data_IF_002481071688
#
_entry.id   IF_002481071688
#
_cell.length_a   1.000
_cell.length_b   1.000
_cell.length_c   1.000
_cell.angle_alpha   90.00
_cell.angle_beta   90.00
_cell.angle_gamma   90.00
#
_symmetry.space_group_name_H-M   'P 1'
#
loop_
_entity.id
_entity.type
_entity.pdbx_description
1 polymer ?
#
# COMPACT_ATOMS: atom_id res chain seq x y z
N UNK A 1 8.21 -16.64 20.23
CA UNK A 1 7.42 -15.02 20.45
C UNK A 1 8.05 -14.47 18.92
N UNK A 2 6.85 -14.03 17.85
CA UNK A 2 7.58 -13.87 16.91
C UNK A 2 7.77 -12.20 17.02
N UNK A 3 8.51 -11.51 17.09
CA UNK A 3 8.57 -10.18 17.32
C UNK A 3 7.95 -9.59 16.31
N UNK A 4 7.06 -8.63 17.09
CA UNK A 4 5.77 -7.92 16.03
C UNK A 4 6.63 -6.45 15.30
N UNK A 5 6.77 -6.95 14.46
CA UNK A 5 7.33 -5.98 12.69
C UNK A 5 7.16 -4.98 12.57
N UNK A 6 7.71 -3.70 13.01
CA UNK A 6 6.75 -2.67 12.28
C UNK A 6 7.83 -2.39 11.60
N UNK A 7 7.29 -2.01 10.51
CA UNK A 7 7.92 -0.89 8.90
C UNK A 7 6.64 -0.15 8.32
N UNK A 8 7.23 1.55 8.18
CA UNK A 8 6.80 2.19 6.85
C UNK A 8 7.60 2.29 5.60
N UNK A 9 6.77 2.46 4.84
CA UNK A 9 7.01 3.19 3.40
C UNK A 9 5.96 4.61 3.32
N UNK A 10 7.21 5.57 2.89
CA UNK A 10 6.42 6.74 1.83
C UNK A 10 6.13 6.11 0.60
N UNK A 11 4.86 6.34 -0.06
CA UNK A 11 4.69 6.60 -1.56
C UNK A 11 4.33 8.02 -2.27
N UNK A 12 5.55 8.10 -2.98
CA UNK A 12 4.88 9.81 -3.45
C UNK A 12 4.29 10.87 -2.01
N UNK A 13 4.22 11.64 -2.77
CA UNK A 13 3.77 13.26 -1.43
C UNK A 13 2.99 12.56 -0.28
N UNK A 14 2.18 11.62 -0.49
CA UNK A 14 1.24 11.67 0.40
C UNK A 14 0.42 10.40 0.84
N UNK A 15 1.17 9.43 0.02
CA UNK A 15 0.37 8.04 1.35
C UNK A 15 1.57 7.49 1.82
N UNK A 16 1.28 6.96 3.13
CA UNK A 16 2.32 6.28 4.17
C UNK A 16 1.69 4.81 4.00
N UNK A 17 2.55 3.93 3.71
CA UNK A 17 2.22 2.07 3.94
C UNK A 17 2.63 2.07 5.25
N UNK A 18 1.92 1.12 6.32
CA UNK A 18 2.69 0.82 7.47
C UNK A 18 2.61 -1.14 7.50
N UNK A 19 3.03 -1.67 7.74
CA UNK A 19 2.99 -3.00 8.22
C UNK A 19 3.09 -2.87 9.76
N UNK A 20 2.07 -3.34 10.25
CA UNK A 20 2.04 -3.91 11.77
C UNK A 20 1.91 -5.13 11.92
N UNK A 21 2.48 -5.83 12.04
CA UNK A 21 2.76 -7.57 12.25
C UNK A 21 2.20 -7.88 11.28
N UNK A 22 1.50 -8.43 10.86
CA UNK A 22 0.52 -8.92 9.44
C UNK A 22 -0.32 -7.83 8.78
N UNK A 23 -0.39 -6.53 9.07
CA UNK A 23 -1.51 -5.88 8.47
C UNK A 23 -0.60 -5.07 7.75
N UNK A 24 -1.05 -4.87 6.50
CA UNK A 24 -0.42 -3.22 6.17
C UNK A 24 -1.72 -2.41 6.26
N UNK A 25 -1.74 -0.98 6.40
CA UNK A 25 -2.54 0.21 6.71
C UNK A 25 -1.75 0.70 5.84
N UNK A 26 -2.63 1.79 5.39
CA UNK A 26 -2.38 2.81 4.63
C UNK A 26 -2.98 4.06 4.64
N UNK A 27 -2.11 5.15 4.81
CA UNK A 27 -2.53 6.40 5.38
C UNK A 27 -2.55 7.77 4.35
N UNK A 28 -3.40 8.44 4.12
CA UNK A 28 -3.15 9.65 3.41
C UNK A 28 -2.74 10.60 3.87
N UNK A 29 -2.55 11.25 3.97
CA UNK A 29 -1.87 12.93 4.18
C UNK A 29 -2.66 13.60 3.84
N UNK A 30 -3.35 13.83 2.16
CA UNK A 30 -3.81 14.83 1.98
C UNK A 30 -5.68 14.67 2.24
N UNK A 31 -5.83 13.53 2.48
CA UNK A 31 -7.80 13.48 3.75
C UNK A 31 -7.19 14.55 4.80
N UNK A 32 -7.65 15.94 4.65
CA UNK A 32 -8.39 17.11 5.61
C UNK A 32 -9.24 15.94 6.33
N UNK A 33 -9.09 16.26 7.38
CA UNK A 33 -9.61 15.73 8.80
C UNK A 33 -11.14 15.91 8.48
N UNK A 34 -12.09 14.65 8.08
CA UNK A 34 -13.03 14.14 8.55
C UNK A 34 -13.89 13.14 7.91
N UNK A 35 -14.48 12.47 8.08
CA UNK A 35 -15.23 10.90 7.84
C UNK A 35 -14.40 10.09 7.00
N UNK A 36 -14.29 8.86 7.46
CA UNK A 36 -14.91 7.44 7.03
C UNK A 36 -13.59 6.44 6.28
N UNK A 37 -12.75 6.91 5.37
CA UNK A 37 -11.89 6.30 5.09
C UNK A 37 -10.47 6.88 4.50
N UNK A 38 -9.87 6.71 5.98
CA UNK A 38 -8.38 7.17 5.85
C UNK A 38 -7.56 5.57 6.54
N UNK A 39 -8.06 4.68 6.58
CA UNK A 39 -7.14 3.61 7.23
C UNK A 39 -7.93 2.16 6.53
N UNK A 40 -7.42 1.41 5.70
CA UNK A 40 -7.67 0.02 4.97
C UNK A 40 -6.73 -1.25 5.52
N UNK A 41 -7.21 -2.22 6.06
CA UNK A 41 -6.96 -3.28 6.38
C UNK A 41 -6.62 -4.51 5.15
N UNK A 42 -5.75 -5.34 5.58
CA UNK A 42 -4.86 -6.07 4.51
C UNK A 42 -5.57 -6.83 4.09
N UNK A 43 -6.38 -8.00 4.88
CA UNK A 43 -7.42 -9.07 5.06
C UNK A 43 -8.21 -8.75 3.47
N UNK A 44 -8.68 -7.87 3.08
CA UNK A 44 -9.30 -7.27 1.67
C UNK A 44 -8.43 -6.70 0.72
N UNK A 45 -7.24 -6.19 1.16
CA UNK A 45 -6.14 -5.57 0.19
C UNK A 45 -5.81 -6.26 -0.60
N UNK A 46 -6.09 -5.67 -2.52
CA UNK A 46 -5.53 -5.99 -3.50
C UNK A 46 -4.03 -5.08 -3.89
N UNK A 47 -3.16 -5.81 -3.67
CA UNK A 47 -1.80 -4.40 -4.34
C UNK A 47 -1.34 -4.87 -5.55
N UNK A 48 -1.60 -4.32 -6.99
CA UNK A 48 -1.21 -4.39 -8.73
C UNK A 48 0.51 -3.41 -8.35
N UNK A 49 1.36 -3.88 -8.91
CA UNK A 49 2.74 -3.25 -9.41
C UNK A 49 2.55 -3.13 -10.55
N UNK A 50 2.88 -2.07 -11.34
CA UNK A 50 3.21 -1.88 -12.90
C UNK A 50 4.14 -1.51 -13.04
N UNK A 51 5.28 -1.73 -13.98
CA UNK A 51 6.09 -0.88 -14.29
C UNK A 51 5.53 0.26 -15.33
N UNK A 52 6.02 1.16 -15.33
CA UNK A 52 5.18 2.22 -16.40
C UNK A 52 7.03 3.33 -16.78
N UNK A 53 6.80 3.93 -18.14
CA UNK A 53 7.90 4.91 -18.76
C UNK A 53 8.37 6.00 -17.23
N UNK A 54 7.44 6.23 -16.31
CA UNK A 54 8.02 7.35 -15.03
C UNK A 54 7.76 6.87 -13.68
N UNK A 55 8.49 5.31 -13.59
CA UNK A 55 8.55 4.80 -12.47
C UNK A 55 7.54 3.56 -12.19
N UNK A 56 7.10 3.47 -10.66
CA UNK A 56 6.11 2.15 -10.92
C UNK A 56 4.71 2.41 -10.31
N UNK A 57 3.63 2.29 -10.81
CA UNK A 57 2.20 2.24 -11.21
C UNK A 57 1.80 1.50 -9.94
N UNK A 58 1.45 2.01 -9.01
CA UNK A 58 0.81 1.28 -7.69
C UNK A 58 -0.65 1.14 -7.54
N UNK A 59 -1.88 0.09 -7.98
CA UNK A 59 -3.11 0.03 -7.56
C UNK A 59 -3.53 -0.54 -6.35
N UNK A 60 -3.93 0.29 -5.45
CA UNK A 60 -4.22 -0.28 -4.12
C UNK A 60 -5.71 -0.55 -3.76
N UNK A 61 -6.10 -1.52 -3.73
CA UNK A 61 -8.03 -1.32 -3.26
C UNK A 61 -8.40 -2.69 -2.95
N UNK A 62 -10.00 -2.81 -2.50
CA UNK A 62 -10.06 -4.53 -2.19
C UNK A 62 -10.13 -5.35 -3.46
N UNK A 63 -9.08 -6.35 -3.08
CA UNK A 63 -9.26 -7.61 -3.75
C UNK A 63 -10.32 -7.94 -3.89
N UNK A 64 -10.94 -8.28 -5.22
CA UNK A 64 -12.14 -9.02 -5.55
C UNK A 64 -12.08 -10.36 -5.91
N UNK A 65 -13.14 -11.43 -5.91
CA UNK A 65 -13.15 -12.61 -6.03
C UNK A 65 -12.49 -13.17 -7.24
N UNK A 66 -12.23 -11.96 -8.13
CA UNK A 66 -11.46 -12.59 -9.48
C UNK A 66 -10.36 -12.02 -9.72
N UNK A 67 -9.98 -11.38 -8.14
CA UNK A 67 -8.40 -11.14 -8.02
C UNK A 67 -7.85 -10.06 -9.05
N UNK A 68 -9.05 -8.97 -8.84
CA UNK A 68 -9.32 -7.66 -9.61
C UNK A 68 -9.68 -6.96 -8.45
N UNK A 69 -8.77 -5.47 -8.84
CA UNK A 69 -8.73 -4.79 -7.09
C UNK A 69 -9.59 -3.61 -7.79
N UNK A 70 -10.72 -3.50 -6.74
CA UNK A 70 -11.57 -2.32 -7.18
C UNK A 70 -11.00 -1.27 -5.95
N UNK A 71 -10.41 -0.40 -6.68
CA UNK A 71 -10.46 1.51 -5.90
C UNK A 71 -11.44 1.91 -5.16
N UNK A 72 -11.36 1.86 -3.64
CA UNK A 72 -12.46 2.47 -3.54
C UNK A 72 -12.05 4.05 -2.89
N UNK A 73 -12.46 4.68 -4.30
CA UNK A 73 -12.43 6.48 -4.53
C UNK A 73 -11.22 6.96 -5.15
N UNK A 74 -10.99 8.21 -5.62
CA UNK A 74 -10.21 8.37 -6.25
C UNK A 74 -8.42 7.85 -6.37
N UNK A 75 -8.21 7.71 -4.81
CA UNK A 75 -7.02 7.73 -4.55
C UNK A 75 -6.11 6.53 -4.26
N UNK A 76 -6.61 5.46 -4.80
CA UNK A 76 -5.78 4.09 -5.35
C UNK A 76 -4.75 3.52 -6.48
N UNK A 77 -4.62 4.58 -7.29
CA UNK A 77 -3.91 4.77 -8.08
C UNK A 77 -2.28 5.56 -7.75
N UNK A 78 -1.35 5.06 -7.57
CA UNK A 78 0.02 6.15 -7.58
C UNK A 78 0.66 5.75 -8.06
N UNK A 79 1.51 6.83 -8.87
CA UNK A 79 2.91 6.75 -9.26
C UNK A 79 4.17 6.90 -8.61
N UNK A 80 4.99 5.93 -8.21
CA UNK A 80 5.96 5.88 -7.35
C UNK A 80 6.96 6.37 -8.30
N UNK A 81 7.94 7.46 -7.61
CA UNK A 81 8.97 8.01 -8.64
C UNK A 81 10.41 6.95 -8.52
N UNK A 82 10.94 6.99 -9.68
CA UNK A 82 12.07 6.10 -9.60
C UNK A 82 13.31 6.21 -8.79
N UNK A 83 13.29 6.87 -8.23
CA UNK A 83 14.07 6.82 -6.65
C UNK A 83 13.48 6.42 -5.03
N UNK A 84 12.01 6.17 -5.52
CA UNK A 84 11.33 5.16 -4.23
C UNK A 84 10.84 3.76 -4.48
N UNK A 85 11.15 3.22 -5.72
CA UNK A 85 11.02 1.75 -6.26
C UNK A 85 12.01 0.35 -5.45
N UNK A 86 12.72 0.64 -5.38
CA UNK A 86 13.61 0.14 -4.13
C UNK A 86 13.08 -0.24 -2.97
N UNK A 87 12.54 0.95 -1.90
CA UNK A 87 12.20 1.10 -0.66
C UNK A 87 10.72 0.44 -0.87
N UNK A 88 10.30 0.51 -1.78
CA UNK A 88 8.39 0.00 -2.19
C UNK A 88 8.53 -1.59 -2.71
N UNK A 89 9.19 -1.98 -3.03
CA UNK A 89 9.34 -3.34 -3.54
C UNK A 89 9.90 -4.06 -1.94
N UNK A 90 10.93 -3.50 -1.39
CA UNK A 90 11.28 -4.19 0.00
C UNK A 90 10.60 -4.06 0.90
N UNK A 91 9.57 -3.06 1.15
CA UNK A 91 8.46 -2.99 1.91
C UNK A 91 7.00 -4.40 1.62
N UNK A 92 7.59 -3.91 0.41
CA UNK A 92 6.14 -5.46 -0.02
C UNK A 92 6.69 -6.61 0.38
N UNK A 93 8.36 -6.62 0.23
CA UNK A 93 8.62 -8.02 0.20
C UNK A 93 8.68 -8.24 1.54
N UNK A 94 8.97 -7.35 2.61
CA UNK A 94 8.86 -8.04 3.88
C UNK A 94 7.48 -8.46 4.36
N UNK A 95 6.64 -7.44 3.32
CA UNK A 95 4.81 -8.34 4.37
C UNK A 95 4.87 -9.30 3.26
N UNK A 96 5.08 -9.85 2.51
CA UNK A 96 4.82 -11.38 1.87
C UNK A 96 5.57 -12.16 2.74
N UNK A 97 6.70 -11.79 3.12
CA UNK A 97 7.35 -13.01 4.12
C UNK A 97 6.39 -12.85 5.89
N UNK A 98 6.22 -11.48 6.09
CA UNK A 98 5.08 -12.07 7.32
C UNK A 98 4.02 -12.35 7.46
N UNK A 99 3.53 -12.85 6.47
CA UNK A 99 2.23 -13.68 5.74
C UNK A 99 2.34 -14.90 5.81
N UNK A 100 3.79 -15.15 5.41
CA UNK A 100 3.68 -16.54 5.40
C UNK A 100 4.61 -17.72 6.40
#
# INVERSE_FOLDING_TARGET
MTERRYLEVTVGANIILVLDHRTVEVFDRTAASTSEVCRWHVEHIGVKAKPTKSGLKLTIGNRLADDSIAVAGARASLTVPPDEEAAVIAFFDAVKAARS
#
